data_IF_997552394650
#
_entry.id   IF_997552394650
#
_cell.length_a   1.000
_cell.length_b   1.000
_cell.length_c   1.000
_cell.angle_alpha   90.00
_cell.angle_beta   90.00
_cell.angle_gamma   90.00
#
_symmetry.space_group_name_H-M   'P 1'
#
loop_
_entity.id
_entity.type
_entity.pdbx_description
1 polymer ?
#
# COMPACT_ATOMS: atom_id res chain seq x y z
N UNK A 1 20.85 -0.30 -14.83
CA UNK A 1 21.52 0.07 -13.86
C UNK A 1 21.27 -0.54 -12.53
N UNK A 2 22.09 0.49 -11.30
CA UNK A 2 22.40 0.43 -10.21
C UNK A 2 20.96 -0.24 -9.64
N UNK A 3 21.09 -1.33 -8.53
CA UNK A 3 20.13 -1.95 -7.34
C UNK A 3 20.99 -1.04 -6.19
N UNK A 4 20.21 -0.39 -6.10
CA UNK A 4 20.58 0.75 -4.74
C UNK A 4 19.75 -0.22 -3.63
N UNK A 5 20.53 -0.97 -2.42
CA UNK A 5 20.04 -1.59 -1.47
C UNK A 5 19.20 -0.57 -0.48
N UNK A 6 17.96 -0.38 -0.21
CA UNK A 6 17.11 0.09 -0.15
C UNK A 6 17.46 -0.31 1.33
N UNK A 7 18.49 0.48 2.27
CA UNK A 7 18.66 -0.09 3.53
C UNK A 7 17.52 0.41 4.84
N UNK A 8 16.59 0.91 4.35
CA UNK A 8 15.62 1.16 5.14
C UNK A 8 14.30 0.66 4.80
N UNK A 9 13.82 -0.21 5.46
CA UNK A 9 12.55 -1.20 5.28
C UNK A 9 11.57 0.03 5.48
N UNK A 10 10.89 0.58 4.81
CA UNK A 10 9.31 1.21 4.82
C UNK A 10 8.53 1.09 5.82
N UNK A 11 8.11 1.97 6.28
CA UNK A 11 6.60 1.57 7.37
C UNK A 11 5.85 0.89 6.67
N UNK A 12 5.57 0.84 5.76
CA UNK A 12 4.46 -0.02 5.00
C UNK A 12 5.14 -1.29 4.62
N UNK A 13 6.80 -1.79 4.57
CA UNK A 13 7.05 -2.85 3.64
C UNK A 13 7.06 -3.52 5.44
N UNK A 14 7.81 -2.89 6.52
CA UNK A 14 7.84 -3.62 7.69
C UNK A 14 6.12 -4.35 8.11
N UNK A 15 5.27 -3.14 8.45
CA UNK A 15 4.00 -3.71 9.29
C UNK A 15 3.17 -3.97 7.24
N UNK A 16 4.11 -4.35 6.28
CA UNK A 16 2.78 -5.20 5.32
C UNK A 16 2.06 -6.28 5.76
N UNK A 17 2.23 -6.88 6.75
CA UNK A 17 1.58 -8.19 7.15
C UNK A 17 0.46 -7.59 7.89
N UNK A 18 0.61 -7.08 9.14
CA UNK A 18 -0.50 -6.36 9.59
C UNK A 18 -1.27 -5.38 8.62
N UNK A 19 -0.68 -5.09 7.53
CA UNK A 19 -1.48 -3.75 6.72
C UNK A 19 -2.70 -4.54 5.73
N UNK A 20 -1.96 -6.05 5.33
CA UNK A 20 -2.68 -7.21 4.79
C UNK A 20 -4.04 -7.65 5.63
N UNK A 21 -4.01 -7.68 6.75
CA UNK A 21 -4.51 -8.50 7.88
C UNK A 21 -5.40 -7.66 8.35
N UNK A 22 -5.56 -6.34 8.51
CA UNK A 22 -5.93 -5.57 9.53
C UNK A 22 -7.23 -4.66 8.01
N UNK A 23 -6.31 -4.09 7.43
CA UNK A 23 -7.23 -3.26 6.32
C UNK A 23 -8.36 -4.33 5.49
N UNK A 24 -9.19 -3.91 6.04
CA UNK A 24 -10.70 -4.13 5.51
C UNK A 24 -10.97 -3.21 4.57
N UNK A 25 -10.99 -2.23 4.40
CA UNK A 25 -11.61 -1.46 3.40
C UNK A 25 -10.23 -0.83 2.57
N UNK A 26 -9.92 -1.53 1.09
CA UNK A 26 -9.17 -1.26 0.08
C UNK A 26 -9.64 -0.36 -1.07
N UNK A 27 -10.58 -0.08 -0.98
CA UNK A 27 -11.72 0.16 -2.02
C UNK A 27 -11.18 1.63 -1.87
N UNK A 28 -11.35 2.84 -0.60
CA UNK A 28 -11.20 4.14 -0.82
C UNK A 28 -9.36 4.03 -0.95
N UNK A 29 -8.30 3.29 -0.51
CA UNK A 29 -7.18 3.32 -0.67
C UNK A 29 -6.84 2.96 -2.06
N UNK A 30 -7.48 2.22 -2.86
CA UNK A 30 -7.15 1.96 -4.13
C UNK A 30 -7.67 3.14 -4.87
N UNK A 31 -8.51 3.78 -4.53
CA UNK A 31 -9.32 5.41 -5.52
C UNK A 31 -8.17 6.66 -5.51
N UNK A 32 -7.69 6.65 -4.08
CA UNK A 32 -6.61 7.89 -3.92
C UNK A 32 -5.80 7.19 -4.73
N UNK A 33 -4.94 5.87 -4.60
CA UNK A 33 -3.76 5.57 -5.21
C UNK A 33 -4.08 5.86 -7.05
N UNK A 34 -5.05 5.46 -6.85
CA UNK A 34 -5.45 5.79 -8.75
C UNK A 34 -5.32 7.17 -9.26
N UNK A 35 -6.27 8.06 -8.40
CA UNK A 35 -6.20 9.69 -8.08
C UNK A 35 -4.38 10.19 -7.63
N UNK A 36 -3.58 9.99 -7.15
CA UNK A 36 -2.56 10.13 -6.87
C UNK A 36 -1.75 9.75 -8.47
N UNK A 37 -2.20 8.73 -9.23
CA UNK A 37 -1.72 8.41 -10.19
C UNK A 37 -0.46 7.30 -9.91
N UNK A 38 -0.57 6.71 -8.95
CA UNK A 38 0.32 5.60 -8.48
C UNK A 38 0.15 4.46 -8.80
N UNK A 39 -1.17 3.60 -8.97
CA UNK A 39 -1.48 2.38 -10.34
C UNK A 39 -2.19 3.55 -11.23
N UNK A 40 -2.10 2.53 -12.19
CA UNK A 40 -2.47 2.52 -13.25
C UNK A 40 -3.99 2.26 -13.48
N UNK A 41 -5.41 2.48 -14.16
CA UNK A 41 -6.38 2.12 -14.49
C UNK A 41 -6.88 0.59 -14.37
N UNK A 42 -5.44 -0.08 -15.16
CA UNK A 42 -5.48 -1.76 -15.64
C UNK A 42 -4.80 -2.18 -14.42
N UNK A 43 -4.28 -1.23 -13.49
CA UNK A 43 -3.69 -2.39 -12.58
C UNK A 43 -4.88 -1.93 -11.07
N UNK A 44 -5.48 -0.91 -11.06
CA UNK A 44 -6.70 -0.51 -10.16
C UNK A 44 -8.01 -1.83 -10.52
N UNK A 45 -8.41 -1.87 -12.19
CA UNK A 45 -9.08 -2.92 -12.56
C UNK A 45 -8.91 -4.05 -11.97
N UNK A 46 -7.29 -4.83 -11.85
CA UNK A 46 -6.63 -6.04 -11.69
C UNK A 46 -7.54 -6.71 -10.53
N UNK A 47 -6.76 -5.21 -9.67
CA UNK A 47 -6.76 -5.42 -7.94
C UNK A 47 -8.48 -5.13 -7.51
N UNK A 48 -8.84 -4.15 -8.12
CA UNK A 48 -10.21 -4.43 -7.96
C UNK A 48 -10.98 -5.17 -7.99
N UNK A 49 -11.07 -6.25 -9.35
CA UNK A 49 -11.36 -7.46 -9.52
C UNK A 49 -11.22 -9.13 -8.71
N UNK A 50 -9.82 -9.04 -7.60
CA UNK A 50 -9.70 -9.62 -6.82
C UNK A 50 -10.85 -9.94 -5.67
N UNK A 51 -11.38 -11.40 -5.24
CA UNK A 51 -12.20 -11.39 -4.46
C UNK A 51 -12.10 -10.84 -3.26
N UNK A 52 -10.67 -10.95 -2.38
CA UNK A 52 -10.09 -11.25 -1.42
C UNK A 52 -9.35 -9.25 -0.79
N UNK A 53 -9.88 -8.66 -0.25
CA UNK A 53 -8.75 -7.82 0.32
C UNK A 53 -7.33 -7.77 0.25
N UNK A 54 -7.43 -9.51 1.18
CA UNK A 54 -5.90 -9.18 1.50
C UNK A 54 -4.89 -9.75 0.52
N UNK A 55 -5.22 -10.73 -0.44
CA UNK A 55 -4.44 -11.01 -1.81
C UNK A 55 -4.83 -9.45 -2.84
N UNK A 56 -5.99 -8.53 -2.70
CA UNK A 56 -5.52 -7.11 -3.50
C UNK A 56 -4.24 -6.26 -2.72
N UNK A 57 -4.12 -6.22 -1.42
CA UNK A 57 -3.36 -5.69 -0.64
C UNK A 57 -2.36 -5.76 -1.08
N UNK A 58 -1.78 -7.77 -1.49
CA UNK A 58 -0.72 -8.31 -1.51
C UNK A 58 -0.36 -7.97 -3.04
N UNK A 59 -1.25 -8.08 -3.74
CA UNK A 59 -0.81 -7.57 -5.37
C UNK A 59 -0.49 -6.24 -5.38
N UNK A 60 -1.25 -5.26 -4.79
CA UNK A 60 -1.20 -3.51 -4.61
C UNK A 60 0.55 -3.59 -4.16
N UNK A 61 1.32 -4.51 -3.28
CA UNK A 61 2.62 -4.24 -2.57
C UNK A 61 3.36 -5.05 -3.74
N UNK A 62 3.02 -5.71 -4.02
CA UNK A 62 3.87 -7.03 -5.32
C UNK A 62 4.01 -5.83 -6.94
N UNK A 63 3.05 -5.45 -7.33
CA UNK A 63 2.88 -4.42 -8.36
C UNK A 63 3.38 -2.90 -8.52
N UNK A 64 2.54 -2.20 -8.58
CA UNK A 64 2.87 -0.85 -8.53
C UNK A 64 3.52 -0.35 -6.87
N UNK A 65 2.96 -0.56 -6.45
CA UNK A 65 3.80 0.03 -4.99
C UNK A 65 5.42 -0.42 -5.06
N UNK A 66 5.70 -1.81 -5.71
CA UNK A 66 7.21 -2.00 -5.30
C UNK A 66 7.64 -1.69 -6.96
N UNK A 67 7.05 -1.15 -7.78
CA UNK A 67 7.40 -0.74 -9.18
C UNK A 67 7.89 0.49 -8.77
N UNK A 68 6.73 1.18 -8.24
CA UNK A 68 6.80 2.75 -7.99
C UNK A 68 7.93 3.31 -6.53
N UNK A 69 8.96 2.37 -6.17
CA UNK A 69 9.34 2.47 -5.25
C UNK A 69 9.54 3.50 -3.78
N UNK A 70 9.57 3.68 -3.27
CA UNK A 70 9.78 4.92 -1.78
C UNK A 70 8.50 5.74 -2.22
N UNK A 71 8.84 6.26 -3.46
CA UNK A 71 7.92 7.63 -3.39
C UNK A 71 6.56 7.00 -3.45
N UNK A 72 6.39 5.80 -4.24
CA UNK A 72 5.08 5.55 -4.01
C UNK A 72 4.90 4.58 -2.57
N UNK A 73 5.43 4.15 -2.08
CA UNK A 73 5.39 3.69 -0.66
C UNK A 73 5.06 5.11 0.78
N UNK A 74 5.46 6.36 0.34
CA UNK A 74 5.18 7.49 1.03
C UNK A 74 3.81 7.94 0.95
N UNK A 75 3.28 7.72 -0.12
CA UNK A 75 1.93 8.38 -1.00
C UNK A 75 0.99 7.61 -0.50
N UNK A 76 0.99 6.27 -0.70
CA UNK A 76 0.53 5.24 0.18
C UNK A 76 0.31 5.30 1.92
N UNK A 77 1.50 5.02 2.20
CA UNK A 77 1.47 5.77 4.01
C UNK A 77 0.59 6.61 4.06
N UNK A 78 0.46 8.08 3.22
CA UNK A 78 -0.10 9.01 4.13
C UNK A 78 -1.53 9.04 3.31
N UNK A 79 -1.86 7.92 2.33
CA UNK A 79 -4.08 7.79 2.42
C UNK A 79 -3.68 6.39 3.70
N UNK A 80 -2.89 5.90 3.72
CA UNK A 80 -3.35 5.33 5.07
C UNK A 80 -3.64 6.05 6.28
N UNK A 81 -2.55 6.89 6.37
CA UNK A 81 -2.58 7.85 7.27
C UNK A 81 -3.86 8.83 7.11
N UNK A 82 -5.01 9.21 6.21
CA UNK A 82 -6.15 9.79 6.22
C UNK A 82 -7.03 8.77 6.21
N UNK A 83 -7.00 7.47 5.62
CA UNK A 83 -8.36 6.85 5.16
C UNK A 83 -8.53 5.61 6.31
N UNK A 84 -7.12 5.19 7.53
CA UNK A 84 -6.90 4.09 8.35
C UNK A 84 -6.12 4.50 9.68
N UNK A 85 -6.37 5.99 9.49
CA UNK A 85 -5.52 6.69 10.77
C UNK A 85 -5.43 5.65 12.17
N UNK A 86 -6.54 5.39 12.45
CA UNK A 86 -6.26 4.64 13.70
C UNK A 86 -5.91 3.30 13.55
N UNK A 87 -5.56 2.81 12.13
CA UNK A 87 -4.70 1.58 12.00
C UNK A 87 -3.18 1.94 11.83
N UNK A 88 -3.26 2.97 11.59
CA UNK A 88 -1.12 3.72 11.13
C UNK A 88 -0.91 3.70 12.56
N UNK A 89 -1.84 4.58 13.41
CA UNK A 89 -1.52 4.86 14.61
C UNK A 89 -1.24 3.61 15.58
N UNK A 90 -2.00 2.57 15.70
CA UNK A 90 -2.01 1.14 16.47
C UNK A 90 -0.41 0.66 15.99
N UNK A 91 -0.16 0.75 14.69
CA UNK A 91 1.01 0.05 13.97
C UNK A 91 1.94 1.01 14.50
N UNK A 92 2.42 2.22 14.53
CA UNK A 92 3.37 3.27 14.85
C UNK A 92 3.06 2.56 16.58
N UNK A 93 2.74 2.59 17.43
CA UNK A 93 2.56 1.70 18.51
C UNK A 93 3.34 0.95 18.85
N UNK A 94 2.95 0.07 17.98
CA UNK A 94 3.43 -1.03 18.29
C UNK A 94 4.89 -1.42 17.44
N UNK A 95 5.65 -0.27 16.72
CA UNK A 95 6.86 -0.30 16.40
C UNK A 95 7.83 0.15 17.99
#
# INVERSE_FOLDING_TARGET
>A
ESRTPNFYEHFVDKHQCDLIKRVSNIGPILDNLLKEQIIQREDYDTIRAIPTTQEKMRTLYSGPLNAGGHACKDIFYKILEEDESFLVADLKRTE
#
